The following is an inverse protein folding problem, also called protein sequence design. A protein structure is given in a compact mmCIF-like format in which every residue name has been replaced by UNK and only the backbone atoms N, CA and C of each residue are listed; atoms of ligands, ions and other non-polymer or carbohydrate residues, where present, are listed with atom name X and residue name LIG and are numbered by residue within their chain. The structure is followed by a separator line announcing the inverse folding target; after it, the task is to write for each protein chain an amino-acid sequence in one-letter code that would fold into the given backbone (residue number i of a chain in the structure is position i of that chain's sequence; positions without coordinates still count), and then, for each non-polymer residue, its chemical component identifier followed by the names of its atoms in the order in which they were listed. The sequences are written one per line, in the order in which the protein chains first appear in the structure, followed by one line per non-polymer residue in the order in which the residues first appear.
data_IF_395194378244
#
_entry.id   IF_395194378244
#
_cell.length_a   1.000
_cell.length_b   1.000
_cell.length_c   1.000
_cell.angle_alpha   90.00
_cell.angle_beta   90.00
_cell.angle_gamma   90.00
#
_symmetry.space_group_name_H-M   'P 1'
#
loop_
_entity.id
_entity.type
_entity.pdbx_description
1 polymer ?
#
# COMPACT_ATOMS: atom_id res chain seq x y z
N UNK A 1 29.27 -19.81 -2.14
CA UNK A 1 28.47 -18.19 -2.30
C UNK A 1 26.88 -18.75 -3.06
N UNK A 2 26.30 -18.46 -1.85
CA UNK A 2 24.48 -19.09 -1.86
C UNK A 2 23.64 -18.00 -2.84
N UNK A 3 23.00 -18.35 -3.74
CA UNK A 3 22.64 -17.91 -4.74
C UNK A 3 21.12 -16.42 -4.37
N UNK A 4 21.56 -15.32 -4.22
CA UNK A 4 20.40 -14.58 -3.82
C UNK A 4 19.14 -14.37 -4.58
N UNK A 5 17.88 -14.99 -3.94
CA UNK A 5 16.96 -15.44 -4.46
C UNK A 5 16.37 -14.25 -4.16
N UNK A 6 16.53 -13.09 -4.50
CA UNK A 6 15.37 -11.52 -4.73
C UNK A 6 14.23 -12.11 -4.32
N UNK A 7 13.15 -12.07 -3.62
CA UNK A 7 11.95 -12.25 -3.49
C UNK A 7 11.22 -10.79 -4.33
N UNK A 8 11.23 -10.97 -5.80
CA UNK A 8 10.57 -10.00 -6.43
C UNK A 8 8.98 -10.64 -6.86
N UNK A 9 8.02 -10.18 -5.85
CA UNK A 9 6.71 -9.67 -5.55
C UNK A 9 6.26 -10.35 -6.75
N UNK A 10 5.94 -11.36 -7.43
CA UNK A 10 5.07 -11.75 -8.08
C UNK A 10 3.55 -11.56 -7.98
N UNK A 11 3.50 -11.24 -7.23
CA UNK A 11 1.63 -10.89 -6.24
C UNK A 11 1.41 -9.45 -6.70
N UNK A 12 2.53 -8.68 -7.51
CA UNK A 12 2.69 -7.51 -7.41
C UNK A 12 1.56 -7.49 -9.03
N UNK A 13 1.43 -8.51 -9.67
CA UNK A 13 0.18 -8.50 -10.97
C UNK A 13 -0.89 -8.37 -10.79
N UNK A 14 -1.98 -9.50 -9.82
CA UNK A 14 -2.86 -10.18 -9.75
C UNK A 14 -3.57 -8.26 -8.56
N UNK A 15 -2.52 -8.18 -7.71
CA UNK A 15 -2.99 -7.57 -7.13
C UNK A 15 -3.14 -5.49 -7.05
N UNK A 16 -2.03 -5.49 -8.35
CA UNK A 16 -2.33 -4.10 -9.24
C UNK A 16 -3.69 -4.70 -9.87
N UNK A 17 -3.90 -6.15 -10.36
CA UNK A 17 -4.96 -6.13 -11.32
C UNK A 17 -6.01 -5.50 -10.45
N UNK A 18 -6.15 -6.13 -9.75
CA UNK A 18 -7.36 -6.07 -8.68
C UNK A 18 -7.98 -4.84 -7.82
N UNK A 19 -6.58 -4.27 -7.84
CA UNK A 19 -7.28 -2.23 -7.62
C UNK A 19 -7.20 -1.66 -8.65
N UNK A 20 -7.19 -1.81 -10.22
CA UNK A 20 -7.24 -1.45 -11.36
C UNK A 20 -9.20 -1.66 -11.57
N UNK A 21 -8.86 -3.02 -10.99
CA UNK A 21 -10.69 -3.54 -11.87
C UNK A 21 -11.08 -2.72 -10.49
N UNK A 22 -10.83 -2.83 -9.01
CA UNK A 22 -11.75 -1.83 -8.17
C UNK A 22 -11.47 -0.67 -8.32
N UNK A 23 -10.70 0.35 -8.33
CA UNK A 23 -11.26 1.47 -9.24
C UNK A 23 -11.86 1.89 -10.28
N UNK A 24 -12.00 0.52 -11.64
CA UNK A 24 -13.27 0.60 -12.77
C UNK A 24 -13.98 0.32 -11.70
N UNK A 25 -14.99 -0.28 -11.07
CA UNK A 25 -15.68 -0.46 -10.89
C UNK A 25 -16.23 0.57 -9.89
N UNK A 26 -15.22 0.89 -8.85
CA UNK A 26 -15.91 2.12 -7.96
C UNK A 26 -16.43 3.52 -8.66
N UNK A 27 -15.30 3.74 -9.89
CA UNK A 27 -15.94 5.06 -10.80
C UNK A 27 -17.50 4.87 -11.36
N UNK A 28 -17.26 3.73 -11.92
CA UNK A 28 -18.80 2.92 -12.59
C UNK A 28 -20.24 2.61 -11.63
N UNK A 29 -19.87 2.58 -10.44
CA UNK A 29 -20.51 2.94 -9.45
C UNK A 29 -20.77 4.08 -8.95
N UNK A 30 -20.16 4.63 -8.90
CA UNK A 30 -20.51 6.55 -8.75
C UNK A 30 -21.29 7.06 -9.65
N UNK A 31 -20.88 6.79 -10.94
CA UNK A 31 -21.77 7.34 -12.18
C UNK A 31 -22.95 6.84 -12.02
N UNK A 32 -22.92 5.60 -11.93
CA UNK A 32 -24.68 5.02 -12.12
C UNK A 32 -25.29 5.23 -10.76
N UNK A 33 -24.98 5.77 -9.40
CA UNK A 33 -25.63 6.37 -8.78
C UNK A 33 -26.10 7.73 -9.10
N UNK A 34 -25.16 8.38 -9.71
CA UNK A 34 -25.89 9.80 -10.00
C UNK A 34 -26.98 9.71 -10.82
N UNK A 35 -26.30 8.87 -12.51
CA UNK A 35 -27.87 8.66 -13.10
C UNK A 35 -29.29 8.17 -12.30
N UNK A 36 -28.56 7.35 -11.20
CA UNK A 36 -30.32 6.51 -10.66
C UNK A 36 -30.66 7.98 -9.42
N UNK A 37 -29.82 8.88 -9.01
CA UNK A 37 -30.52 9.69 -8.50
C UNK A 37 -30.98 10.78 -9.24
N UNK A 38 -30.81 11.36 -10.75
CA UNK A 38 -31.52 11.75 -11.29
C UNK A 38 -32.07 11.54 -12.28
N UNK A 39 -32.42 10.18 -12.34
CA UNK A 39 -34.01 9.75 -13.07
C UNK A 39 -34.80 9.74 -11.38
N UNK A 40 -34.46 9.87 -10.56
CA UNK A 40 -35.40 10.26 -9.52
C UNK A 40 -35.86 11.44 -9.23
N UNK A 41 -35.33 12.43 -9.63
CA UNK A 41 -35.60 14.07 -9.33
C UNK A 41 -36.78 14.50 -10.58
N UNK A 42 -37.75 15.67 -10.06
CA UNK A 42 -38.82 16.09 -11.13
C UNK A 42 -37.78 16.67 -12.63
N UNK A 43 -38.15 16.32 -13.63
CA UNK A 43 -37.50 17.23 -14.91
C UNK A 43 -37.08 18.13 -14.82
N UNK A 44 -38.11 18.90 -14.21
CA UNK A 44 -38.10 20.55 -13.99
C UNK A 44 -36.84 21.34 -13.44
N UNK A 45 -36.47 20.05 -12.44
CA UNK A 45 -35.03 20.51 -11.33
C UNK A 45 -33.91 20.52 -12.38
N UNK A 46 -33.36 22.36 -11.67
CA UNK A 46 -31.76 22.59 -12.41
C UNK A 46 -30.79 21.62 -11.76
N UNK A 47 -31.16 20.52 -10.92
CA UNK A 47 -30.21 20.10 -10.18
C UNK A 47 -29.93 18.83 -10.92
N UNK A 48 -30.47 18.37 -11.41
CA UNK A 48 -30.68 16.91 -12.18
C UNK A 48 -29.14 16.86 -13.09
N UNK A 49 -28.67 17.61 -13.89
CA UNK A 49 -27.28 17.70 -14.39
C UNK A 49 -26.43 17.57 -13.75
N UNK A 50 -26.54 18.56 -12.31
CA UNK A 50 -25.30 18.46 -11.10
C UNK A 50 -25.13 17.39 -10.64
N UNK A 51 -26.25 15.81 -10.99
CA UNK A 51 -25.66 15.30 -9.94
C UNK A 51 -24.60 14.19 -10.40
N UNK A 52 -24.69 14.11 -11.24
CA UNK A 52 -23.31 13.46 -12.10
C UNK A 52 -21.97 13.81 -11.84
N UNK A 53 -21.49 15.45 -11.98
CA UNK A 53 -20.43 15.73 -11.58
C UNK A 53 -20.48 15.80 -9.90
N UNK A 54 -21.58 16.28 -8.85
CA UNK A 54 -21.60 15.85 -7.32
C UNK A 54 -21.28 14.36 -6.99
N UNK A 55 -21.83 13.10 -8.00
CA UNK A 55 -20.89 12.00 -7.61
C UNK A 55 -20.01 11.56 -7.85
N UNK A 56 -19.54 11.94 -8.60
CA UNK A 56 -17.93 12.10 -9.07
C UNK A 56 -17.17 13.04 -8.13
N UNK A 57 -17.09 13.82 -7.55
CA UNK A 57 -16.77 14.74 -6.26
C UNK A 57 -16.40 13.74 -5.07
N UNK A 58 -18.36 13.30 -5.00
CA UNK A 58 -18.18 12.48 -4.29
C UNK A 58 -17.61 11.36 -4.30
N UNK A 59 -17.35 10.50 -5.16
CA UNK A 59 -16.45 9.55 -5.22
C UNK A 59 -14.79 9.90 -5.16
N UNK A 60 -14.30 11.08 -5.75
CA UNK A 60 -12.79 11.33 -5.28
C UNK A 60 -12.64 11.50 -3.88
N UNK A 61 -13.51 12.41 -3.09
CA UNK A 61 -13.69 12.05 -1.47
C UNK A 61 -13.49 11.31 -1.13
N UNK A 62 -14.23 9.80 -1.11
CA UNK A 62 -14.38 8.65 -0.69
C UNK A 62 -13.42 7.70 -1.05
N UNK A 63 -13.16 7.93 -1.84
CA UNK A 63 -11.30 7.09 -2.41
C UNK A 63 -10.39 6.60 -1.39
N UNK A 64 -10.01 7.96 -0.64
CA UNK A 64 -8.81 7.51 0.49
C UNK A 64 -9.24 6.96 1.51
N UNK A 65 -11.05 6.31 1.50
CA UNK A 65 -11.28 5.38 2.62
C UNK A 65 -11.35 3.87 2.00
N UNK A 66 -11.59 4.29 0.73
CA UNK A 66 -11.97 2.89 -0.62
C UNK A 66 -10.07 2.10 -0.18
N UNK A 67 -9.44 2.88 0.15
CA UNK A 67 -7.93 2.50 -0.01
C UNK A 67 -7.61 2.09 1.25
N UNK A 68 -7.97 2.95 2.44
CA UNK A 68 -8.05 2.47 3.67
C UNK A 68 -8.53 1.17 4.36
N UNK A 69 -10.14 0.74 3.50
CA UNK A 69 -10.73 -0.84 3.44
C UNK A 69 -10.10 -1.74 2.65
N UNK A 70 -9.50 -1.32 1.39
CA UNK A 70 -8.29 -2.43 0.91
C UNK A 70 -7.31 -2.63 1.26
N UNK A 71 -6.68 -1.93 2.13
CA UNK A 71 -5.32 -1.98 3.15
C UNK A 71 -5.79 -2.95 3.87
N UNK A 72 -6.59 -2.40 4.73
CA UNK A 72 -6.83 -3.18 6.17
C UNK A 72 -7.24 -4.90 5.23
N UNK A 73 -8.20 -4.98 4.74
CA UNK A 73 -8.51 -6.33 4.06
C UNK A 73 -7.24 -7.06 3.54
N UNK A 74 -6.58 -6.32 3.04
CA UNK A 74 -4.95 -7.13 2.58
C UNK A 74 -4.56 -6.56 3.79
N UNK A 75 -4.05 -6.68 4.62
CA UNK A 75 -3.53 -7.08 6.07
C UNK A 75 -4.03 -8.30 6.39
N UNK A 76 -5.34 -7.78 6.88
CA UNK A 76 -6.16 -9.38 7.46
C UNK A 76 -6.26 -10.60 6.48
N UNK A 77 -6.36 -10.69 4.97
CA UNK A 77 -5.79 -11.31 4.49
C UNK A 77 -3.93 -12.03 4.70
N UNK A 78 -3.29 -11.55 4.97
CA UNK A 78 -2.27 -11.60 5.16
C UNK A 78 -1.63 -12.21 6.91
N UNK A 79 -2.38 -11.52 7.63
CA UNK A 79 -2.48 -12.36 9.01
C UNK A 79 -3.29 -13.77 8.78
N UNK A 80 -4.04 -13.58 8.29
CA UNK A 80 -4.63 -15.05 8.49
C UNK A 80 -3.92 -16.61 7.55
N UNK A 81 -3.58 -15.90 6.71
CA UNK A 81 -2.45 -16.30 5.77
C UNK A 81 -1.07 -16.67 5.68
N UNK A 82 -0.27 -16.05 6.50
CA UNK A 82 0.64 -15.76 6.36
C UNK A 82 1.09 -16.41 7.94
N UNK A 83 2.65 -16.74 8.30
CA UNK A 83 3.02 -17.25 9.47
C UNK A 83 3.94 -16.15 10.00
N UNK A 84 3.90 -15.73 10.94
CA UNK A 84 4.37 -14.70 11.93
C UNK A 84 6.10 -15.52 11.98
N UNK A 85 6.67 -14.43 11.28
CA UNK A 85 8.32 -14.87 11.98
C UNK A 85 9.09 -13.91 11.89
N UNK A 86 9.73 -13.50 13.28
CA UNK A 86 10.71 -12.79 13.42
C UNK A 86 11.68 -12.73 12.34
N UNK A 87 12.06 -11.30 11.70
CA UNK A 87 13.00 -10.89 10.83
C UNK A 87 14.33 -9.62 11.89
N UNK A 88 15.12 -10.18 11.29
CA UNK A 88 16.68 -8.90 11.63
C UNK A 88 16.56 -8.12 10.57
N UNK A 89 16.61 -6.60 11.02
CA UNK A 89 17.38 -5.89 9.85
C UNK A 89 18.69 -5.28 9.25
N UNK A 90 18.99 -5.82 8.07
CA UNK A 90 20.48 -6.30 7.70
C UNK A 90 20.71 -5.05 7.04
N UNK A 91 20.09 -4.24 6.70
CA UNK A 91 20.59 -2.63 6.01
C UNK A 91 19.35 -1.59 6.20
N UNK A 92 19.85 -0.24 6.32
CA UNK A 92 18.47 0.55 5.94
C UNK A 92 19.41 1.32 5.48
N UNK A 93 18.64 2.09 4.26
CA UNK A 93 19.15 3.92 3.97
C UNK A 93 18.16 4.64 4.21
N UNK A 94 18.16 6.15 3.42
CA UNK A 94 17.71 7.27 3.68
C UNK A 94 18.44 7.97 2.25
N UNK A 95 17.28 8.12 1.47
CA UNK A 95 18.10 8.82 0.15
C UNK A 95 17.07 10.30 -0.27
N UNK A 96 17.60 11.03 -0.48
CA UNK A 96 16.71 12.28 -1.21
C UNK A 96 16.92 12.18 -2.50
N UNK A 97 15.71 11.52 -3.16
CA UNK A 97 15.18 11.68 -4.55
C UNK A 97 14.69 12.83 -5.39
N UNK A 98 15.76 13.65 -6.12
CA UNK A 98 14.94 15.07 -6.73
C UNK A 98 14.41 14.41 -7.92
N UNK A 99 13.23 15.26 -8.30
CA UNK A 99 12.60 15.13 -9.44
C UNK A 99 12.21 16.29 -10.13
N UNK A 100 11.88 16.10 -11.11
CA UNK A 100 10.91 17.70 -11.64
C UNK A 100 10.36 18.51 -10.94
N UNK A 101 9.10 17.82 -9.76
CA UNK A 101 8.11 18.60 -9.52
C UNK A 101 8.70 18.57 -7.66
N UNK A 102 10.05 18.44 -7.29
CA UNK A 102 10.93 18.65 -6.23
C UNK A 102 11.38 17.31 -5.61
N UNK A 103 11.43 16.69 -4.41
CA UNK A 103 12.26 16.14 -3.96
C UNK A 103 11.25 15.45 -2.95
N UNK A 104 11.60 13.94 -2.88
CA UNK A 104 10.86 12.86 -1.94
C UNK A 104 12.23 12.10 -1.55
N UNK A 105 11.59 11.79 0.06
CA UNK A 105 12.61 10.74 0.70
C UNK A 105 12.34 9.54 0.24
N UNK A 106 13.26 8.41 0.14
CA UNK A 106 13.28 7.59 -0.34
C UNK A 106 13.90 6.67 1.24
N UNK A 107 13.29 5.40 2.08
CA UNK A 107 13.48 4.99 3.17
C UNK A 107 13.40 3.45 2.64
N UNK A 108 14.84 2.42 2.98
CA UNK A 108 14.54 1.45 2.43
C UNK A 108 15.25 0.62 3.24
N UNK A 109 14.25 -0.91 3.64
CA UNK A 109 15.03 -1.56 4.76
C UNK A 109 15.13 -3.05 3.89
N UNK A 110 15.90 -3.64 4.42
CA UNK A 110 16.70 -5.16 4.22
C UNK A 110 16.91 -5.41 5.55
N UNK A 111 15.71 -6.40 4.83
CA UNK A 111 15.57 -7.86 6.41
C UNK A 111 16.20 -9.20 6.27
N UNK A 112 16.62 -9.77 7.28
CA UNK A 112 17.18 -11.52 7.12
C UNK A 112 16.19 -11.56 7.68
N UNK A 113 15.66 -13.17 6.89
CA UNK A 113 14.65 -13.72 7.72
C UNK A 113 14.83 -15.41 7.08
N UNK A 114 14.38 -16.05 8.16
CA UNK A 114 14.70 -17.58 7.79
C UNK A 114 12.88 -18.09 7.66
N UNK A 115 13.37 -18.75 6.18
CA UNK A 115 12.22 -19.25 6.02
C UNK A 115 11.25 -20.31 6.25
N UNK A 116 9.95 -20.03 7.10
CA UNK A 116 9.45 -20.94 7.80
C UNK A 116 9.14 -22.68 7.06
N UNK A 117 8.97 -22.78 6.01
CA UNK A 117 8.41 -23.70 4.96
C UNK A 117 9.92 -24.51 4.73
N UNK A 118 11.01 -23.89 4.05
CA UNK A 118 12.05 -24.16 3.69
C UNK A 118 13.31 -24.11 4.54
N UNK A 119 13.22 -23.27 5.25
CA UNK A 119 14.74 -23.09 6.43
C UNK A 119 15.61 -22.70 5.77
N UNK A 120 14.95 -21.69 4.56
CA UNK A 120 16.76 -21.17 3.70
C UNK A 120 16.57 -19.44 4.26
N UNK A 121 17.59 -19.03 4.73
CA UNK A 121 18.11 -17.85 5.04
C UNK A 121 17.40 -17.02 3.77
N UNK A 122 16.46 -16.15 3.66
CA UNK A 122 16.11 -15.21 2.73
C UNK A 122 16.33 -13.57 2.84
N UNK A 123 16.28 -12.40 1.96
CA UNK A 123 16.30 -11.40 2.37
C UNK A 123 15.33 -10.93 1.59
N UNK A 124 14.05 -10.01 2.57
CA UNK A 124 13.77 -9.34 2.18
C UNK A 124 13.82 -7.64 1.98
N UNK A 125 13.62 -7.08 0.67
CA UNK A 125 13.29 -5.54 0.95
C UNK A 125 12.68 -4.97 0.67
N UNK A 126 12.39 -3.45 1.25
CA UNK A 126 11.21 -3.20 0.99
C UNK A 126 11.28 -1.57 1.08
N UNK A 127 11.08 -0.57 0.27
CA UNK A 127 11.39 0.72 -0.22
C UNK A 127 10.03 1.36 0.19
N UNK A 128 10.08 2.42 1.05
CA UNK A 128 8.74 3.72 1.64
C UNK A 128 9.49 5.02 1.11
N UNK A 129 8.62 5.52 0.42
CA UNK A 129 8.72 6.70 -0.23
C UNK A 129 7.42 7.81 0.41
N UNK A 130 8.17 8.77 0.93
CA UNK A 130 7.40 10.06 1.69
C UNK A 130 7.77 11.59 0.20
N UNK A 131 6.63 12.26 0.12
CA UNK A 131 6.81 13.92 0.06
C UNK A 131 7.63 14.16 0.96
N UNK A 132 8.31 15.30 0.29
CA UNK A 132 8.91 16.50 1.09
C UNK A 132 8.45 16.86 2.04
N UNK A 133 7.57 17.08 2.38
CA UNK A 133 6.79 17.60 3.61
C UNK A 133 6.55 17.02 4.60
N UNK A 134 6.89 15.04 5.08
CA UNK A 134 6.75 14.62 5.62
C UNK A 134 8.39 13.49 6.01
N UNK A 135 9.37 14.52 6.16
CA UNK A 135 10.95 14.24 6.45
C UNK A 135 11.15 13.70 7.43
N UNK A 136 10.52 14.69 8.55
CA UNK A 136 10.57 13.84 10.40
C UNK A 136 9.46 12.76 9.95
N UNK A 137 8.57 11.97 9.66
CA UNK A 137 8.34 10.72 9.53
C UNK A 137 9.07 9.69 8.75
N UNK A 138 9.96 10.31 7.63
CA UNK A 138 10.91 9.49 6.95
C UNK A 138 12.12 9.02 7.94
N UNK A 139 12.11 10.37 8.61
CA UNK A 139 13.54 9.91 9.44
C UNK A 139 13.24 9.01 10.34
N UNK A 140 11.56 9.71 11.49
CA UNK A 140 11.19 8.69 12.26
C UNK A 140 11.71 7.39 11.77
N UNK A 141 10.86 6.65 10.49
CA UNK A 141 10.68 5.67 10.51
C UNK A 141 12.16 5.14 9.95
N UNK A 142 13.06 5.92 9.69
CA UNK A 142 14.34 5.14 9.58
C UNK A 142 15.17 4.54 10.88
N UNK A 143 15.26 6.00 12.00
CA UNK A 143 15.50 5.66 13.01
C UNK A 143 14.56 4.44 14.12
N UNK A 144 13.10 4.57 13.77
CA UNK A 144 13.02 3.62 15.00
C UNK A 144 13.16 2.00 14.21
N UNK A 145 13.81 1.62 13.52
CA UNK A 145 14.77 0.45 12.94
C UNK A 145 15.88 0.08 13.10
N UNK A 146 16.62 0.64 13.72
CA UNK A 146 18.20 0.20 13.87
C UNK A 146 18.45 -1.16 12.91
N UNK A 147 19.96 -1.39 12.64
CA UNK A 147 20.33 -2.57 12.40
C UNK A 147 20.36 -3.83 13.28
N UNK A 148 20.08 -5.02 12.71
CA UNK A 148 19.94 -5.63 13.93
C UNK A 148 19.02 -5.75 14.69
N UNK A 149 17.93 -4.47 14.45
CA UNK A 149 16.75 -4.97 15.33
C UNK A 149 15.54 -5.56 14.34
N UNK A 150 14.64 -6.50 15.37
CA UNK A 150 13.82 -7.24 15.21
C UNK A 150 12.57 -6.72 14.80
N UNK A 151 12.26 -7.21 13.68
CA UNK A 151 10.97 -6.52 12.97
C UNK A 151 9.89 -7.82 13.04
N UNK A 152 8.87 -7.88 13.22
CA UNK A 152 7.56 -8.88 13.14
C UNK A 152 7.49 -9.10 11.20
N UNK A 153 7.61 -9.93 10.95
CA UNK A 153 7.53 -10.37 9.33
C UNK A 153 5.89 -10.87 9.33
N UNK A 154 5.11 -11.35 8.32
CA UNK A 154 4.04 -12.17 7.49
C UNK A 154 4.79 -12.45 6.73
N UNK A 155 5.41 -13.85 6.74
CA UNK A 155 5.59 -14.27 5.41
C UNK A 155 4.93 -15.78 4.98
N UNK A 156 4.17 -15.88 3.97
CA UNK A 156 3.45 -16.91 2.97
C UNK A 156 3.95 -17.17 1.77
N UNK A 157 4.29 -18.82 1.46
CA UNK A 157 4.79 -18.52 0.41
C UNK A 157 6.67 -17.79 0.19
N UNK A 158 6.48 -17.34 -1.06
CA UNK A 158 7.67 -16.42 -1.54
C UNK A 158 7.01 -15.11 -1.16
N UNK A 159 6.67 -14.69 -0.21
CA UNK A 159 6.48 -13.05 0.09
C UNK A 159 6.73 -13.51 1.61
N UNK A 160 7.17 -11.68 1.85
CA UNK A 160 7.01 -11.24 3.42
C UNK A 160 6.82 -10.28 3.37
N UNK A 161 5.86 -9.52 4.14
CA UNK A 161 5.07 -8.46 4.74
C UNK A 161 5.80 -7.67 6.00
N UNK A 162 5.65 -6.60 6.64
CA UNK A 162 6.02 -5.86 7.58
C UNK A 162 5.24 -5.61 8.28
N UNK A 163 4.51 -6.70 9.14
CA UNK A 163 3.74 -6.39 10.25
C UNK A 163 3.79 -5.19 11.47
N UNK A 164 4.01 -3.94 10.75
CA UNK A 164 4.15 -3.02 11.60
C UNK A 164 2.62 -1.91 11.90
N UNK A 165 2.62 -1.87 13.11
CA UNK A 165 1.04 -1.30 13.53
C UNK A 165 1.04 -0.14 13.17
N UNK A 166 1.97 0.93 13.44
CA UNK A 166 1.99 1.97 13.05
C UNK A 166 2.69 2.75 11.67
N UNK A 167 1.80 2.48 10.41
CA UNK A 167 2.16 2.75 9.74
C UNK A 167 1.39 3.20 8.79
N UNK A 168 1.84 4.76 8.31
CA UNK A 168 0.57 5.58 7.56
C UNK A 168 0.21 5.15 6.24
N UNK A 169 -1.12 5.20 6.47
CA UNK A 169 -1.81 4.28 5.07
C UNK A 169 -1.45 4.33 3.69
N UNK A 170 -0.89 5.39 3.39
CA UNK A 170 -0.85 5.78 1.93
C UNK A 170 0.91 5.27 1.44
N UNK A 171 1.68 4.62 2.09
CA UNK A 171 2.69 4.35 1.31
C UNK A 171 2.81 3.07 1.05
N UNK A 172 1.74 1.59 1.14
CA UNK A 172 1.94 0.76 0.77
C UNK A 172 1.12 0.25 -0.18
N UNK A 173 0.15 1.19 -1.18
CA UNK A 173 -0.33 1.27 -2.57
C UNK A 173 0.69 0.39 -3.52
N UNK A 174 2.02 0.51 -3.41
CA UNK A 174 3.10 0.46 -4.26
C UNK A 174 3.96 -0.47 -3.93
#
# INVERSE_FOLDING_TARGET
MGNKTTLIGFMTLPWRAAVVIGAAVFVTSMLRAGLALMDRMDPSSMLAPLLIPASLMLGILLWPLVLELAWIARREFLRRAGTAVDGSVVSRSIRRLRRATGYRYEVKFEVALRHPRTDADQRLAKTFVFPRFFEKRAQSLHDRFPEGARVPLLVRANYGAFDVYERPVWVDIW
#
